data_IF_125633425699
#
_entry.id   IF_125633425699
#
_cell.length_a   1.000
_cell.length_b   1.000
_cell.length_c   1.000
_cell.angle_alpha   90.00
_cell.angle_beta   90.00
_cell.angle_gamma   90.00
#
_symmetry.space_group_name_H-M   'P 1'
#
loop_
_entity.id
_entity.type
_entity.pdbx_description
1 polymer ?
#
# COMPACT_ATOMS: atom_id res chain seq x y z
N UNK A 1 28.22 7.49 27.10
CA UNK A 1 28.80 7.31 25.83
C UNK A 1 29.78 6.08 25.53
N UNK A 2 29.89 5.18 26.03
CA UNK A 2 30.44 3.68 25.16
C UNK A 2 29.90 2.90 24.71
N UNK A 3 28.30 3.02 24.91
CA UNK A 3 27.09 1.92 24.66
C UNK A 3 26.71 2.77 23.30
N UNK A 4 26.93 3.57 23.21
CA UNK A 4 26.40 4.58 21.89
C UNK A 4 27.40 4.08 20.77
N UNK A 5 29.03 4.17 20.68
CA UNK A 5 29.13 4.00 19.97
C UNK A 5 29.99 2.31 19.51
N UNK A 6 29.27 1.63 20.18
CA UNK A 6 29.48 0.32 20.09
C UNK A 6 28.00 -0.12 19.22
N UNK A 7 27.09 0.57 19.37
CA UNK A 7 25.60 0.76 18.51
C UNK A 7 25.35 1.30 17.25
N UNK A 8 26.83 2.51 16.62
CA UNK A 8 27.16 2.77 15.75
C UNK A 8 27.83 1.88 14.99
N UNK A 9 28.64 1.37 15.59
CA UNK A 9 29.72 0.20 15.30
C UNK A 9 29.43 -0.75 14.77
N UNK A 10 28.58 -1.37 14.99
CA UNK A 10 27.55 -2.81 15.45
C UNK A 10 26.42 -2.17 13.60
N UNK A 11 25.88 -0.99 13.78
CA UNK A 11 25.43 -0.66 12.31
C UNK A 11 26.16 -0.64 11.25
N UNK A 12 27.40 0.27 11.43
CA UNK A 12 28.20 0.09 10.66
C UNK A 12 28.84 -1.25 9.98
N UNK A 13 28.85 -1.74 10.69
CA UNK A 13 29.34 -3.27 10.29
C UNK A 13 28.07 -4.11 9.38
N UNK A 14 27.00 -4.05 9.75
CA UNK A 14 25.81 -4.85 9.12
C UNK A 14 25.78 -4.31 7.86
N UNK A 15 25.49 -3.05 8.03
CA UNK A 15 25.30 -2.61 6.46
C UNK A 15 26.70 -2.81 5.29
N UNK A 16 27.77 -3.22 6.02
CA UNK A 16 29.31 -3.34 5.44
C UNK A 16 29.23 -4.60 4.39
N UNK A 17 28.18 -6.04 5.12
CA UNK A 17 27.97 -7.00 4.75
C UNK A 17 26.88 -7.55 4.19
N UNK A 18 25.93 -6.71 3.71
CA UNK A 18 25.01 -7.04 2.84
C UNK A 18 25.48 -6.14 1.18
N UNK A 19 26.63 -5.60 1.40
CA UNK A 19 27.38 -5.60 0.15
C UNK A 19 28.44 -6.55 -0.71
N UNK A 20 28.51 -7.61 -0.41
CA UNK A 20 29.49 -8.66 -1.19
C UNK A 20 28.34 -9.44 -1.94
N UNK A 21 27.83 -9.20 -3.12
CA UNK A 21 27.79 -10.46 -4.22
C UNK A 21 28.65 -9.83 -5.35
N UNK A 22 30.03 -10.19 -5.47
CA UNK A 22 30.92 -9.99 -6.09
C UNK A 22 31.77 -11.09 -6.58
N UNK A 23 31.55 -11.78 -7.77
CA UNK A 23 32.34 -13.04 -8.17
C UNK A 23 33.73 -13.13 -7.88
N UNK A 24 33.96 -14.63 -7.34
CA UNK A 24 35.33 -14.52 -7.10
C UNK A 24 35.59 -16.01 -8.11
N UNK A 25 36.01 -15.40 -9.29
CA UNK A 25 36.75 -16.16 -10.71
C UNK A 25 38.57 -16.40 -10.01
N UNK A 26 39.26 -17.52 -9.28
CA UNK A 26 40.18 -16.96 -8.82
C UNK A 26 41.57 -18.04 -8.60
N UNK A 27 41.53 -18.94 -9.86
CA UNK A 27 42.44 -20.23 -9.95
C UNK A 27 43.52 -20.11 -8.88
N UNK A 28 43.56 -21.66 -8.42
CA UNK A 28 44.90 -22.32 -7.91
C UNK A 28 44.55 -23.71 -8.30
N UNK A 29 46.11 -23.99 -9.40
CA UNK A 29 46.63 -24.87 -9.95
C UNK A 29 46.85 -26.43 -10.03
N UNK A 30 46.66 -27.32 -10.50
CA UNK A 30 47.54 -28.26 -11.37
C UNK A 30 47.32 -29.49 -12.19
N UNK A 31 47.05 -29.31 -13.29
CA UNK A 31 47.97 -30.93 -14.51
C UNK A 31 47.87 -30.22 -15.81
N UNK A 32 48.83 -30.77 -16.62
CA UNK A 32 49.16 -30.62 -17.67
C UNK A 32 49.26 -32.69 -18.39
N UNK A 33 48.62 -32.78 -19.34
CA UNK A 33 49.31 -33.18 -20.28
C UNK A 33 48.54 -33.32 -21.50
N UNK A 34 48.36 -33.62 -22.96
CA UNK A 34 48.74 -32.55 -23.79
C UNK A 34 47.94 -32.77 -25.58
N UNK A 35 47.94 -31.42 -26.51
CA UNK A 35 48.07 -31.59 -27.76
C UNK A 35 46.56 -31.69 -28.12
N UNK A 36 46.19 -30.38 -29.18
CA UNK A 36 46.82 -29.99 -30.21
C UNK A 36 45.87 -29.06 -31.09
N UNK A 37 46.77 -27.72 -31.77
CA UNK A 37 46.26 -27.07 -32.43
C UNK A 37 45.11 -26.82 -33.63
N UNK A 38 44.70 -25.36 -33.44
CA UNK A 38 44.63 -24.54 -34.53
C UNK A 38 44.73 -22.90 -34.73
N UNK A 39 45.49 -22.39 -35.36
CA UNK A 39 44.87 -20.89 -36.21
C UNK A 39 44.78 -19.86 -35.48
N UNK A 40 45.26 -19.04 -35.29
CA UNK A 40 44.80 -17.31 -35.24
C UNK A 40 43.55 -17.07 -36.23
N UNK A 41 43.01 -16.06 -35.20
CA UNK A 41 42.58 -15.20 -35.76
C UNK A 41 42.33 -13.84 -34.69
N UNK A 42 43.49 -12.73 -35.27
CA UNK A 42 43.38 -11.63 -34.61
C UNK A 42 41.70 -10.62 -35.04
N UNK A 43 41.27 -9.94 -33.88
CA UNK A 43 40.57 -8.90 -34.31
C UNK A 43 40.79 -8.27 -32.58
N UNK A 44 40.79 -6.92 -33.00
CA UNK A 44 41.02 -6.15 -32.16
C UNK A 44 40.44 -5.67 -30.90
N UNK A 45 40.18 -5.59 -29.56
CA UNK A 45 38.91 -5.10 -29.07
C UNK A 45 38.98 -3.55 -28.79
N UNK A 46 38.46 -2.45 -29.63
CA UNK A 46 38.40 -1.21 -28.87
C UNK A 46 38.27 -1.26 -27.54
N UNK A 47 38.40 -0.14 -26.86
CA UNK A 47 37.96 -0.68 -25.62
C UNK A 47 36.68 0.40 -25.15
N UNK A 48 35.45 -0.21 -24.80
CA UNK A 48 34.15 0.53 -24.26
C UNK A 48 34.24 1.23 -23.26
N UNK A 49 33.80 2.63 -23.29
CA UNK A 49 33.56 3.34 -23.01
C UNK A 49 33.37 3.29 -21.00
N UNK A 50 33.63 3.99 -20.26
CA UNK A 50 33.06 3.11 -18.70
C UNK A 50 31.78 3.44 -18.64
N UNK A 51 30.95 2.86 -18.36
CA UNK A 51 29.45 2.62 -17.96
C UNK A 51 29.22 4.23 -17.13
N UNK A 52 28.29 5.15 -17.59
CA UNK A 52 27.86 5.60 -16.94
C UNK A 52 27.09 5.76 -16.08
N UNK A 53 27.14 5.18 -14.86
CA UNK A 53 26.51 5.71 -13.52
C UNK A 53 25.24 5.91 -14.04
N UNK A 54 24.10 5.56 -13.86
CA UNK A 54 22.95 6.08 -14.65
C UNK A 54 22.42 6.85 -13.32
N UNK A 55 22.15 8.48 -13.04
CA UNK A 55 22.14 9.11 -12.21
C UNK A 55 20.75 9.00 -11.77
N UNK A 56 20.10 8.21 -11.34
CA UNK A 56 18.78 8.12 -11.00
C UNK A 56 18.37 9.40 -11.36
N UNK A 57 17.18 9.98 -12.46
CA UNK A 57 17.22 11.18 -12.22
C UNK A 57 16.14 11.81 -11.41
N UNK A 58 16.65 12.98 -11.19
CA UNK A 58 16.54 14.05 -9.57
C UNK A 58 15.10 14.50 -9.87
N UNK A 59 14.37 14.52 -10.81
CA UNK A 59 13.06 14.66 -11.12
C UNK A 59 11.70 13.48 -10.82
N UNK A 60 10.52 14.27 -10.46
CA UNK A 60 9.31 13.24 -10.46
C UNK A 60 8.56 12.47 -12.29
N UNK A 61 8.84 10.96 -11.70
CA UNK A 61 7.99 10.50 -12.47
C UNK A 61 6.88 10.76 -12.29
N UNK A 62 6.07 10.51 -13.82
CA UNK A 62 4.88 11.41 -14.33
C UNK A 62 3.93 10.87 -13.32
N UNK A 63 3.93 9.49 -12.78
CA UNK A 63 3.25 8.93 -11.41
C UNK A 63 3.21 9.20 -10.01
N UNK A 64 4.26 9.92 -9.62
CA UNK A 64 4.58 10.37 -8.90
C UNK A 64 4.15 11.73 -8.70
N UNK A 65 4.24 12.61 -9.45
CA UNK A 65 3.78 14.25 -10.17
C UNK A 65 2.95 14.18 -9.75
N UNK A 66 1.98 13.35 -10.64
CA UNK A 66 0.18 12.78 -10.59
C UNK A 66 -0.26 13.10 -9.33
N UNK A 67 0.20 11.92 -8.65
CA UNK A 67 0.08 11.89 -6.88
C UNK A 67 0.32 13.03 -6.14
N UNK A 68 1.81 13.42 -6.21
CA UNK A 68 2.17 14.75 -5.50
C UNK A 68 0.67 16.07 -5.57
N UNK A 69 0.57 16.07 -7.44
CA UNK A 69 -0.19 17.25 -7.29
C UNK A 69 -1.30 17.21 -7.03
N UNK A 70 -1.77 15.83 -6.94
CA UNK A 70 -3.47 15.31 -6.68
C UNK A 70 -3.63 16.04 -5.26
N UNK A 71 -2.92 15.62 -4.00
CA UNK A 71 -2.33 15.39 -2.88
C UNK A 71 -2.89 17.08 -2.30
N UNK A 72 -1.69 17.70 -3.06
CA UNK A 72 -1.58 19.04 -3.11
C UNK A 72 -2.62 19.80 -3.48
N UNK A 73 -3.70 19.49 -4.36
CA UNK A 73 -4.80 20.31 -5.11
C UNK A 73 -5.46 20.11 -4.34
N UNK A 74 -6.04 19.14 -3.63
CA UNK A 74 -6.85 18.81 -2.59
C UNK A 74 -6.46 19.89 -1.38
N UNK A 75 -5.88 20.13 -0.90
CA UNK A 75 -5.35 20.68 0.08
C UNK A 75 -5.24 22.21 -0.29
N UNK A 76 -5.16 22.64 -1.31
CA UNK A 76 -5.42 24.52 -1.98
C UNK A 76 -6.82 24.60 -2.13
N UNK A 77 -7.51 23.26 -2.12
CA UNK A 77 -8.97 23.42 -2.14
C UNK A 77 -9.65 23.37 -0.64
N UNK A 78 -9.29 22.74 0.14
CA UNK A 78 -9.89 22.73 1.64
C UNK A 78 -9.47 24.04 1.86
N UNK A 79 -8.16 25.42 1.52
CA UNK A 79 -7.86 26.45 1.71
C UNK A 79 -8.78 27.74 1.02
N UNK A 80 -9.05 27.18 -0.17
CA UNK A 80 -10.23 27.97 -1.08
C UNK A 80 -11.24 28.21 -0.33
N UNK A 81 -11.71 27.10 0.02
CA UNK A 81 -13.19 26.76 0.88
C UNK A 81 -13.36 27.14 1.94
N UNK A 82 -11.95 27.77 3.14
CA UNK A 82 -11.85 28.45 4.06
C UNK A 82 -12.76 27.14 5.09
N UNK A 83 -11.87 25.77 5.05
CA UNK A 83 -12.95 25.07 5.78
C UNK A 83 -11.87 24.47 7.04
N UNK A 84 -11.16 25.34 7.58
CA UNK A 84 -9.90 25.74 8.89
C UNK A 84 -10.20 27.63 9.01
N UNK A 85 -9.77 27.59 10.29
CA UNK A 85 -10.05 28.69 10.74
C UNK A 85 -8.12 29.60 10.35
N UNK A 86 -8.51 30.99 10.05
CA UNK A 86 -7.51 31.61 9.37
C UNK A 86 -5.72 31.37 9.77
N UNK A 87 -5.50 31.35 11.10
CA UNK A 87 -4.50 30.97 11.49
C UNK A 87 -3.98 29.51 11.27
N UNK A 88 -4.81 28.76 10.80
CA UNK A 88 -4.66 27.20 10.48
C UNK A 88 -4.47 27.30 8.74
N UNK A 89 -5.30 28.19 7.88
CA UNK A 89 -4.61 28.44 6.79
C UNK A 89 -3.70 29.30 6.69
N UNK A 90 -3.32 29.98 7.33
CA UNK A 90 -1.83 30.75 6.53
C UNK A 90 -0.33 29.85 7.08
N UNK A 91 -0.59 28.68 8.31
CA UNK A 91 0.21 27.75 8.45
C UNK A 91 0.33 26.37 7.17
N UNK A 92 -0.94 26.21 6.79
CA UNK A 92 -0.81 25.56 6.11
C UNK A 92 -0.40 25.92 4.39
N UNK A 93 -0.70 27.10 4.35
CA UNK A 93 -0.04 27.60 2.76
C UNK A 93 1.42 27.48 2.69
N UNK A 94 1.71 28.30 4.20
CA UNK A 94 3.39 28.54 4.46
C UNK A 94 3.80 27.48 4.20
N UNK A 95 3.27 26.12 4.48
CA UNK A 95 3.81 24.90 4.27
C UNK A 95 3.75 24.32 2.83
N UNK A 96 2.72 24.71 2.47
CA UNK A 96 2.03 24.25 0.96
C UNK A 96 3.00 24.79 0.09
N UNK A 97 3.56 26.13 0.66
CA UNK A 97 4.28 27.01 -0.61
C UNK A 97 5.48 26.28 -0.23
N UNK A 98 6.28 26.18 0.92
CA UNK A 98 7.50 25.58 1.19
C UNK A 98 7.39 23.97 0.49
N UNK A 99 6.91 23.01 0.68
CA UNK A 99 6.98 21.63 -0.09
C UNK A 99 6.78 22.11 -1.39
N UNK A 100 6.40 22.91 -2.31
CA UNK A 100 6.49 22.73 -3.72
C UNK A 100 8.02 23.18 -3.93
N UNK A 101 8.27 23.86 -3.14
CA UNK A 101 10.01 24.81 -3.51
C UNK A 101 11.11 23.95 -3.14
N UNK A 102 10.78 22.76 -2.28
CA UNK A 102 12.02 22.48 -1.32
C UNK A 102 12.31 20.78 -2.63
N UNK A 103 13.75 20.41 -2.08
CA UNK A 103 14.03 19.33 -2.89
C UNK A 103 12.73 18.36 -3.15
N UNK A 104 13.33 17.85 -4.84
CA UNK A 104 12.19 16.58 -5.25
C UNK A 104 12.00 15.32 -4.32
N UNK A 105 13.08 15.17 -3.51
CA UNK A 105 13.33 14.16 -2.46
C UNK A 105 12.07 13.72 -2.02
N UNK A 106 11.59 15.48 -1.50
CA UNK A 106 10.31 15.11 -0.18
C UNK A 106 9.30 14.67 -0.99
N UNK A 107 8.96 15.69 -2.29
CA UNK A 107 7.75 15.69 -3.47
C UNK A 107 7.71 14.49 -3.47
N UNK A 108 8.61 13.22 -3.93
CA UNK A 108 8.71 12.26 -4.11
C UNK A 108 8.27 11.40 -2.92
N UNK A 109 8.67 11.64 -1.72
CA UNK A 109 8.49 10.82 -0.39
C UNK A 109 6.82 10.71 -0.05
N UNK A 110 6.53 12.40 -0.59
CA UNK A 110 4.58 12.42 -0.10
C UNK A 110 3.56 11.87 -1.29
N UNK A 111 4.24 11.54 -2.66
CA UNK A 111 3.71 10.88 -3.01
C UNK A 111 3.91 9.32 -3.22
N UNK A 112 4.70 8.90 -2.92
CA UNK A 112 4.56 7.61 -2.24
C UNK A 112 3.80 7.33 -1.12
N UNK A 113 3.75 8.39 0.02
CA UNK A 113 3.01 8.34 0.80
C UNK A 113 1.82 8.52 0.83
N UNK A 114 1.05 8.67 -0.08
CA UNK A 114 -0.21 9.28 -0.41
C UNK A 114 -0.56 7.68 -1.09
N UNK A 115 0.06 7.69 -2.07
CA UNK A 115 -0.02 6.06 -3.01
C UNK A 115 -1.96 5.41 -2.32
N UNK A 116 -1.30 5.11 -1.25
CA UNK A 116 -2.39 4.18 -0.97
C UNK A 116 -4.18 4.60 -0.81
N UNK A 117 -4.50 6.04 -0.44
CA UNK A 117 -5.15 6.65 -0.44
C UNK A 117 -5.42 7.05 -2.06
N UNK A 118 -4.42 7.26 -2.52
CA UNK A 118 -4.88 7.96 -4.21
C UNK A 118 -5.51 6.42 -4.81
N UNK A 119 -4.87 5.09 -4.87
CA UNK A 119 -5.10 3.98 -5.63
C UNK A 119 -6.56 3.71 -5.04
N UNK A 120 -6.87 3.77 -4.13
CA UNK A 120 -8.40 3.56 -3.61
C UNK A 120 -8.99 4.64 -3.97
N UNK A 121 -9.10 5.90 -4.18
CA UNK A 121 -9.85 6.85 -4.74
C UNK A 121 -9.98 6.24 -5.69
N UNK A 122 -9.42 6.04 -6.75
CA UNK A 122 -9.38 5.44 -7.84
C UNK A 122 -9.92 4.32 -8.88
N UNK A 123 -9.69 2.93 -7.22
CA UNK A 123 -11.05 2.05 -7.51
C UNK A 123 -12.15 2.42 -7.27
N UNK A 124 -12.52 2.99 -6.52
CA UNK A 124 -14.02 3.58 -6.09
C UNK A 124 -14.68 4.46 -6.92
N UNK A 125 -13.69 4.77 -8.35
CA UNK A 125 -14.78 6.00 -9.14
C UNK A 125 -15.55 5.17 -10.04
N UNK A 126 -16.70 5.03 -9.92
CA UNK A 126 -17.67 4.44 -10.72
C UNK A 126 -16.80 4.62 -12.35
N UNK A 127 -17.69 3.20 -12.71
CA UNK A 127 -17.29 3.53 -14.34
C UNK A 127 -17.75 4.63 -15.14
N UNK A 128 -19.53 4.80 -14.60
CA UNK A 128 -19.91 5.93 -15.45
C UNK A 128 -19.33 7.49 -15.50
N UNK A 129 -18.03 7.51 -14.36
CA UNK A 129 -17.49 9.09 -14.44
C UNK A 129 -16.00 8.63 -14.76
N UNK A 130 -15.72 7.51 -15.86
CA UNK A 130 -14.33 7.07 -16.16
C UNK A 130 -13.56 8.77 -16.92
N UNK A 131 -14.40 9.75 -17.69
CA UNK A 131 -13.79 11.07 -17.86
C UNK A 131 -13.31 12.10 -16.47
N UNK A 132 -13.86 11.93 -15.47
CA UNK A 132 -13.75 12.37 -14.24
C UNK A 132 -12.24 12.33 -14.10
N UNK A 133 -10.94 13.41 -13.81
CA UNK A 133 -10.01 13.17 -13.14
C UNK A 133 -9.82 13.05 -11.98
N UNK A 134 -9.01 12.25 -11.11
CA UNK A 134 -9.34 11.96 -9.29
C UNK A 134 -8.85 13.49 -8.87
N UNK A 135 -8.22 14.52 -9.64
CA UNK A 135 -8.48 15.74 -8.91
C UNK A 135 -10.09 16.39 -9.17
N UNK A 136 -10.49 16.29 -10.33
CA UNK A 136 -11.63 16.65 -10.70
C UNK A 136 -12.50 16.22 -9.62
N UNK A 137 -12.71 14.38 -9.22
CA UNK A 137 -13.78 13.87 -8.65
C UNK A 137 -12.97 14.35 -7.02
N UNK A 138 -12.10 14.46 -6.21
CA UNK A 138 -11.74 15.07 -4.85
C UNK A 138 -12.40 16.56 -5.14
N UNK A 139 -12.38 17.38 -6.36
CA UNK A 139 -12.59 18.86 -5.79
C UNK A 139 -14.75 19.27 -5.62
N UNK A 140 -14.82 17.83 -6.46
CA UNK A 140 -16.31 18.13 -6.78
C UNK A 140 -16.81 17.72 -5.71
N UNK A 141 -16.78 16.47 -4.67
CA UNK A 141 -16.67 16.03 -3.66
C UNK A 141 -16.93 17.28 -2.50
N UNK A 142 -15.49 17.79 -2.77
CA UNK A 142 -15.13 19.09 -1.30
C UNK A 142 -16.00 19.76 -1.46
N UNK A 143 -16.04 20.89 -2.98
CA UNK A 143 -17.76 21.51 -3.20
C UNK A 143 -19.27 21.03 -2.98
N UNK A 144 -19.31 20.09 -3.18
CA UNK A 144 -20.35 19.51 -2.66
C UNK A 144 -20.90 19.65 -1.17
N UNK A 145 -19.69 19.01 -0.32
CA UNK A 145 -20.39 19.69 0.93
C UNK A 145 -19.80 21.10 1.68
N UNK A 146 -18.97 22.29 0.98
CA UNK A 146 -18.84 23.27 1.48
C UNK A 146 -19.82 24.03 1.18
N UNK A 147 -21.25 24.12 -0.36
CA UNK A 147 -21.81 24.18 -0.69
C UNK A 147 -23.46 24.15 -0.60
N UNK A 148 -23.71 22.33 0.16
CA UNK A 148 -24.96 21.79 -0.03
C UNK A 148 -25.34 21.23 -1.72
N UNK A 149 -24.43 21.65 -2.59
CA UNK A 149 -24.96 21.24 -4.04
C UNK A 149 -24.10 20.54 -4.44
N UNK A 150 -24.38 19.00 -3.97
CA UNK A 150 -24.17 17.95 -4.48
C UNK A 150 -24.97 16.94 -5.76
N UNK A 151 -24.32 17.65 -7.18
CA UNK A 151 -25.50 17.54 -7.95
C UNK A 151 -25.24 15.98 -8.71
N UNK A 152 -24.15 15.08 -7.98
CA UNK A 152 -24.13 13.51 -7.99
C UNK A 152 -23.65 13.04 -6.93
N UNK A 153 -23.85 11.59 -7.04
CA UNK A 153 -23.18 10.71 -6.06
C UNK A 153 -21.45 10.48 -7.15
N UNK A 154 -20.36 11.48 -7.28
CA UNK A 154 -18.73 11.30 -7.97
C UNK A 154 -18.25 10.17 -7.56
N UNK A 155 -18.63 9.81 -6.27
CA UNK A 155 -18.00 8.25 -5.77
C UNK A 155 -18.80 7.33 -5.46
N UNK A 156 -18.40 5.81 -5.11
CA UNK A 156 -19.17 4.89 -4.45
C UNK A 156 -18.93 5.19 -2.64
N UNK A 157 -17.98 6.31 -2.79
CA UNK A 157 -17.54 6.77 -1.14
C UNK A 157 -18.72 8.11 -0.91
N UNK A 158 -19.00 8.66 0.32
CA UNK A 158 -19.72 9.89 0.27
C UNK A 158 -18.60 11.01 0.12
N UNK A 159 -18.96 11.76 -0.04
CA UNK A 159 -17.94 13.25 -0.01
C UNK A 159 -17.79 13.69 0.91
N UNK A 160 -18.08 13.20 2.00
CA UNK A 160 -18.45 13.76 3.04
C UNK A 160 -17.07 12.76 3.72
N UNK A 161 -17.11 11.44 3.83
CA UNK A 161 -15.53 11.38 3.75
C UNK A 161 -14.41 11.41 3.47
N UNK A 162 -14.51 11.92 2.18
CA UNK A 162 -13.26 12.27 1.38
C UNK A 162 -13.31 13.71 1.51
N UNK A 163 -13.80 14.57 2.09
CA UNK A 163 -14.13 16.15 2.79
C UNK A 163 -13.15 16.06 4.11
N UNK A 164 -13.87 15.15 4.91
CA UNK A 164 -13.18 14.32 6.39
C UNK A 164 -11.96 14.26 6.41
N UNK A 165 -11.61 13.51 5.52
CA UNK A 165 -9.94 13.44 5.25
C UNK A 165 -9.06 14.01 5.07
N UNK A 166 -9.30 15.20 4.01
CA UNK A 166 -8.17 16.25 3.35
C UNK A 166 -8.59 17.18 4.56
N UNK A 167 -9.51 17.58 5.29
CA UNK A 167 -9.74 18.00 6.11
C UNK A 167 -8.77 18.15 7.26
N UNK A 168 -9.27 16.85 8.09
CA UNK A 168 -8.98 16.90 8.78
C UNK A 168 -6.87 16.43 9.02
N UNK A 169 -6.60 15.62 7.72
CA UNK A 169 -5.18 15.72 7.68
C UNK A 169 -4.10 17.18 7.72
N UNK A 170 -5.32 17.80 6.72
CA UNK A 170 -4.76 19.01 7.06
C UNK A 170 -5.00 20.04 8.49
N UNK A 171 -5.75 19.30 8.99
CA UNK A 171 -5.85 20.11 10.44
C UNK A 171 -4.54 20.01 11.48
N UNK A 172 -4.57 18.65 11.58
CA UNK A 172 -3.32 17.88 12.04
C UNK A 172 -2.34 18.32 11.84
N UNK A 173 -1.77 18.68 10.84
CA UNK A 173 -0.31 18.53 10.41
C UNK A 173 -0.04 20.02 11.09
N UNK A 174 -0.91 21.31 10.78
CA UNK A 174 -1.20 22.66 11.68
C UNK A 174 -0.95 22.56 12.71
N UNK A 175 -1.31 21.47 13.95
CA UNK A 175 -0.87 21.44 14.98
C UNK A 175 0.90 20.86 15.77
N UNK A 176 1.44 20.67 14.64
CA UNK A 176 2.82 20.74 14.58
C UNK A 176 3.75 22.06 14.86
N UNK A 177 2.90 22.86 14.83
CA UNK A 177 3.80 24.69 15.00
C UNK A 177 4.04 24.88 13.23
N UNK A 178 4.96 25.65 13.27
CA UNK A 178 5.29 26.88 12.13
C UNK A 178 6.58 26.21 11.70
N UNK A 179 7.38 24.86 11.90
CA UNK A 179 8.37 23.60 11.66
C UNK A 179 8.16 22.75 10.37
N UNK A 180 8.74 24.11 9.09
CA UNK A 180 8.13 22.50 8.05
C UNK A 180 8.64 21.46 7.64
N UNK A 181 9.67 21.24 8.40
CA UNK A 181 10.28 19.90 8.24
C UNK A 181 9.50 19.11 9.58
N UNK A 182 8.87 19.54 10.80
CA UNK A 182 7.90 19.00 11.58
C UNK A 182 6.46 18.52 10.72
N UNK A 183 6.10 19.49 10.05
CA UNK A 183 4.76 19.44 9.78
C UNK A 183 4.67 18.30 8.32
N UNK A 184 5.68 18.15 7.87
CA UNK A 184 6.30 17.01 6.96
C UNK A 184 6.28 16.15 7.29
N UNK A 185 7.03 15.96 8.36
CA UNK A 185 7.29 13.95 9.06
C UNK A 185 5.48 13.98 9.32
N UNK A 186 5.03 14.48 9.95
CA UNK A 186 3.01 14.84 10.32
C UNK A 186 2.70 14.48 9.62
N UNK A 187 2.81 15.35 8.30
CA UNK A 187 1.74 15.01 7.23
C UNK A 187 2.12 13.45 6.56
N UNK A 188 3.39 12.90 6.87
CA UNK A 188 3.72 11.43 6.59
C UNK A 188 3.33 10.70 7.46
N UNK A 189 3.32 10.94 8.55
CA UNK A 189 2.61 9.43 9.64
C UNK A 189 0.77 9.85 9.15
N UNK A 190 0.04 10.81 9.27
CA UNK A 190 -1.36 10.93 8.71
C UNK A 190 -1.69 10.33 8.12
N UNK A 191 -0.80 10.09 6.80
CA UNK A 191 -0.86 9.64 5.17
C UNK A 191 -0.97 8.38 5.46
N UNK A 192 0.41 7.51 5.95
CA UNK A 192 0.33 6.43 6.08
C UNK A 192 -0.11 5.42 7.37
N UNK A 193 -1.24 6.21 8.40
CA UNK A 193 -1.70 5.87 9.62
C UNK A 193 -3.06 5.34 9.30
N UNK A 194 -3.14 3.97 8.79
CA UNK A 194 -4.22 3.30 8.22
C UNK A 194 -4.75 3.08 9.65
N UNK A 195 -5.09 3.53 10.43
CA UNK A 195 -6.02 3.59 11.56
C UNK A 195 -6.35 4.81 12.39
N UNK A 196 -5.91 5.70 11.64
CA UNK A 196 -6.88 7.45 12.41
C UNK A 196 -7.57 7.97 10.64
N UNK A 197 -7.02 9.34 10.32
CA UNK A 197 -8.33 9.28 9.27
C UNK A 197 -8.42 8.94 8.17
N UNK A 198 -6.95 8.09 7.65
CA UNK A 198 -6.98 7.45 6.49
C UNK A 198 -8.16 6.01 6.64
N UNK A 199 -8.36 5.62 8.18
CA UNK A 199 -9.42 4.61 8.38
C UNK A 199 -10.78 5.51 7.79
N UNK A 200 -10.74 6.27 8.56
CA UNK A 200 -12.36 7.11 8.08
C UNK A 200 -12.90 6.94 6.43
N UNK A 201 -11.63 7.12 5.86
CA UNK A 201 -11.83 6.94 4.09
C UNK A 201 -11.82 5.75 3.73
N UNK A 202 -11.05 4.63 4.21
CA UNK A 202 -10.78 3.57 3.96
C UNK A 202 -12.07 2.68 4.06
N UNK A 203 -12.56 2.74 5.40
CA UNK A 203 -13.66 1.94 6.08
C UNK A 203 -12.99 0.50 6.29
N UNK A 204 -13.69 -0.41 5.37
CA UNK A 204 -13.12 -2.35 5.96
C UNK A 204 -12.04 -2.75 5.19
N UNK A 205 -12.05 -1.42 3.67
CA UNK A 205 -10.45 -2.02 2.67
C UNK A 205 -9.09 -1.28 3.53
N UNK A 206 -8.99 -1.06 4.60
CA UNK A 206 -7.62 -0.89 5.67
C UNK A 206 -7.21 -2.13 6.01
N UNK A 207 -8.19 -3.28 6.14
CA UNK A 207 -8.11 -4.43 7.08
C UNK A 207 -7.18 -5.32 5.42
N UNK A 208 -8.06 -5.41 4.60
CA UNK A 208 -7.41 -6.07 3.07
C UNK A 208 -6.04 -5.42 3.09
N UNK A 209 -5.90 -3.89 3.00
CA UNK A 209 -4.34 -3.38 2.32
C UNK A 209 -3.30 -3.72 3.65
N UNK A 210 -3.64 -3.55 4.95
CA UNK A 210 -2.67 -4.23 5.99
C UNK A 210 -2.35 -5.44 5.88
N UNK A 211 -3.00 -6.64 5.61
CA UNK A 211 -3.03 -8.16 5.69
C UNK A 211 -2.15 -7.32 3.87
N UNK A 212 -2.27 -7.34 2.76
CA UNK A 212 -1.74 -7.16 1.69
C UNK A 212 -0.35 -6.18 1.72
N UNK A 213 -0.21 -6.12 2.71
CA UNK A 213 1.39 -5.46 3.26
C UNK A 213 2.92 -6.48 3.87
N UNK A 214 1.36 -7.01 4.53
CA UNK A 214 2.66 -8.21 4.87
C UNK A 214 2.97 -9.66 4.35
N UNK A 215 1.90 -9.58 3.32
CA UNK A 215 1.84 -10.79 2.00
C UNK A 215 2.93 -10.43 1.33
N UNK A 216 3.19 -9.42 1.14
CA UNK A 216 3.67 -9.04 -0.35
C UNK A 216 5.25 -9.49 -0.58
N UNK A 217 5.95 -10.22 -0.08
CA UNK A 217 6.67 -11.15 -0.33
C UNK A 217 6.71 -12.79 -0.44
N UNK A 218 5.37 -13.20 -0.45
CA UNK A 218 4.75 -14.25 -0.55
C UNK A 218 3.62 -14.43 -1.65
N UNK A 219 4.25 -15.11 -2.75
CA UNK A 219 3.38 -15.43 -3.98
C UNK A 219 2.34 -16.34 -4.18
N UNK A 220 2.40 -17.26 -3.18
CA UNK A 220 1.68 -18.65 -3.02
C UNK A 220 0.55 -17.52 -1.55
N UNK A 221 0.92 -17.29 -0.56
CA UNK A 221 -0.43 -16.43 -0.08
C UNK A 221 -0.68 -15.43 -0.92
N UNK A 222 -0.04 -14.56 -1.24
CA UNK A 222 -0.55 -13.55 -1.92
C UNK A 222 -1.34 -13.34 -3.42
N UNK A 223 -1.54 -14.77 -4.08
CA UNK A 223 -2.78 -15.94 -4.98
C UNK A 223 -3.81 -15.94 -3.96
N UNK A 224 -3.28 -17.08 -2.89
CA UNK A 224 -4.67 -17.22 -1.65
C UNK A 224 -5.18 -16.38 -1.43
N UNK A 225 -4.78 -15.13 -1.00
CA UNK A 225 -5.64 -14.33 -0.70
C UNK A 225 -6.23 -13.50 -1.46
N UNK A 226 -5.70 -13.05 -2.83
CA UNK A 226 -6.03 -12.63 -3.82
C UNK A 226 -7.93 -13.77 -4.22
N UNK A 227 -7.64 -15.09 -3.97
CA UNK A 227 -8.54 -15.82 -4.43
C UNK A 227 -9.67 -15.86 -3.05
N UNK A 228 -9.40 -15.31 -2.13
CA UNK A 228 -10.14 -15.16 -1.11
C UNK A 228 -10.75 -14.02 -1.54
N UNK A 229 -10.32 -12.94 -1.46
CA UNK A 229 -10.99 -11.65 -1.55
C UNK A 229 -12.23 -11.78 -3.06
N UNK A 230 -11.65 -11.95 -3.90
CA UNK A 230 -12.35 -12.64 -5.18
C UNK A 230 -13.25 -13.32 -5.36
N UNK A 231 -13.54 -14.43 -4.12
CA UNK A 231 -14.72 -15.43 -3.87
C UNK A 231 -16.08 -14.73 -3.66
N UNK A 232 -15.70 -12.80 -2.81
CA UNK A 232 -17.03 -12.02 -2.44
C UNK A 232 -17.19 -11.38 -3.77
N UNK A 233 -18.57 -11.45 -3.91
CA UNK A 233 -19.06 -10.46 -4.80
C UNK A 233 -19.45 -9.17 -4.28
N UNK A 234 -19.37 -8.13 -5.23
CA UNK A 234 -19.15 -6.19 -4.32
C UNK A 234 -19.82 -6.36 -3.41
N UNK A 235 -21.26 -6.69 -3.29
CA UNK A 235 -22.45 -6.32 -2.63
C UNK A 235 -22.35 -7.39 -1.48
N UNK A 236 -21.38 -8.02 -1.00
CA UNK A 236 -21.01 -8.82 0.12
C UNK A 236 -19.22 -8.86 0.39
N UNK A 237 -18.95 -7.32 -0.59
CA UNK A 237 -17.61 -7.15 0.25
C UNK A 237 -17.56 -6.82 1.73
N UNK A 238 -18.34 -6.35 2.25
CA UNK A 238 -18.37 -5.57 3.80
C UNK A 238 -18.21 -7.51 4.95
N UNK A 239 -18.88 -7.92 4.42
CA UNK A 239 -18.83 -9.52 5.18
C UNK A 239 -17.13 -10.15 4.99
N UNK A 240 -16.72 -10.49 3.70
CA UNK A 240 -14.70 -10.22 4.22
C UNK A 240 -14.38 -9.48 4.53
N UNK A 241 -14.20 -7.97 4.66
CA UNK A 241 -13.83 -7.00 5.57
C UNK A 241 -14.25 -7.56 7.61
N UNK A 242 -15.52 -7.72 7.73
CA UNK A 242 -16.00 -7.87 9.07
C UNK A 242 -15.12 -9.53 9.15
N UNK A 243 -14.54 -10.53 8.55
CA UNK A 243 -13.93 -11.91 8.37
C UNK A 243 -12.07 -11.33 8.42
N UNK A 244 -12.19 -10.56 7.88
CA UNK A 244 -10.79 -10.00 7.96
C UNK A 244 -10.07 -9.13 9.13
N UNK A 245 -11.35 -8.41 9.91
CA UNK A 245 -11.17 -7.55 11.01
C UNK A 245 -10.57 -8.31 12.28
N UNK A 246 -11.61 -9.62 12.03
CA UNK A 246 -11.11 -10.53 13.56
C UNK A 246 -9.55 -11.09 13.41
N UNK A 247 -9.07 -10.85 12.74
CA UNK A 247 -7.48 -11.24 12.56
C UNK A 247 -6.57 -9.64 13.07
N UNK A 248 -7.14 -8.95 13.33
CA UNK A 248 -6.66 -7.58 14.03
C UNK A 248 -6.98 -8.16 15.59
N UNK A 249 -6.26 -7.48 16.60
CA UNK A 249 -6.28 -6.79 18.01
C UNK A 249 -6.46 -5.46 17.92
N UNK A 250 -6.93 -4.95 18.54
CA UNK A 250 -7.33 -3.61 18.79
C UNK A 250 -7.02 -3.37 20.14
N UNK A 251 -6.15 -1.99 20.60
CA UNK A 251 -6.41 -1.22 22.04
C UNK A 251 -7.68 -0.40 22.17
N UNK A 252 -7.14 -0.08 23.19
CA UNK A 252 -8.77 0.94 23.71
C UNK A 252 -9.43 2.09 23.56
N UNK A 253 -8.28 2.58 22.62
CA UNK A 253 -8.41 3.45 21.45
C UNK A 253 -8.51 3.02 19.96
N UNK A 254 -9.07 2.00 19.79
CA UNK A 254 -9.47 1.49 18.64
C UNK A 254 -8.48 1.27 17.73
N UNK A 255 -7.61 1.36 17.94
CA UNK A 255 -5.95 1.08 16.78
C UNK A 255 -5.39 -0.49 17.08
N UNK A 256 -5.19 -0.45 15.52
CA UNK A 256 -4.46 -1.57 16.12
C UNK A 256 -3.14 -1.61 16.43
N UNK A 257 -3.55 -2.96 17.05
CA UNK A 257 -2.16 -3.39 18.50
C UNK A 257 -1.43 -4.27 17.82
N UNK A 258 -1.93 -5.70 16.99
CA UNK A 258 -0.73 -6.93 16.35
C UNK A 258 -2.35 -7.44 15.31
N UNK A 259 -1.59 -7.97 14.18
CA UNK A 259 -2.43 -9.27 13.72
C UNK A 259 -2.02 -10.40 14.00
N UNK A 260 -2.89 -11.51 14.11
CA UNK A 260 -2.97 -12.84 14.20
C UNK A 260 -2.20 -13.59 12.38
N UNK A 261 -0.87 -13.19 11.93
CA UNK A 261 -0.45 -13.72 10.98
C UNK A 261 -0.45 -15.24 10.98
N UNK A 262 -0.32 -16.12 12.01
CA UNK A 262 -0.27 -17.45 11.67
C UNK A 262 -1.95 -17.80 11.21
N UNK A 263 -2.96 -17.23 12.33
CA UNK A 263 -3.95 -17.61 11.67
C UNK A 263 -4.28 -17.45 10.36
N UNK A 264 -3.80 -16.45 9.82
CA UNK A 264 -4.07 -15.61 8.66
C UNK A 264 -2.97 -16.78 7.13
N UNK A 265 -2.00 -16.98 7.45
CA UNK A 265 -1.06 -17.70 6.84
C UNK A 265 -1.74 -19.88 6.69
N UNK A 266 -2.00 -20.19 7.94
CA UNK A 266 -3.01 -21.62 8.05
C UNK A 266 -3.95 -21.10 6.83
N UNK A 267 -5.13 -20.38 7.23
CA UNK A 267 -5.97 -20.26 6.26
C UNK A 267 -6.15 -19.61 4.51
N UNK A 268 -4.59 -18.88 4.48
CA UNK A 268 -4.36 -18.64 3.00
C UNK A 268 -3.41 -20.32 2.96
N UNK A 269 -2.68 -20.84 3.39
CA UNK A 269 -1.83 -22.07 3.10
C UNK A 269 -2.82 -23.20 2.78
N UNK A 270 -3.90 -23.34 3.21
CA UNK A 270 -5.32 -24.28 3.11
C UNK A 270 -5.87 -24.05 1.68
N UNK A 271 -6.20 -22.78 1.80
CA UNK A 271 -6.72 -22.31 0.14
C UNK A 271 -5.91 -22.80 -0.72
N UNK A 272 -4.63 -22.21 -0.66
CA UNK A 272 -3.55 -22.55 -1.58
C UNK A 272 -3.86 -24.31 -2.05
N UNK A 273 -3.49 -25.21 -0.99
CA UNK A 273 -3.68 -26.35 -0.83
C UNK A 273 -5.00 -26.96 -1.61
N UNK A 274 -5.98 -26.35 -1.45
CA UNK A 274 -7.30 -26.70 -2.15
C UNK A 274 -7.54 -25.95 -3.57
N UNK A 275 -6.75 -25.15 -3.68
CA UNK A 275 -6.97 -24.82 -4.99
C UNK A 275 -5.99 -25.43 -5.88
N UNK A 276 -4.48 -25.74 -5.62
CA UNK A 276 -3.92 -26.71 -6.77
C UNK A 276 -4.52 -28.30 -6.33
N UNK A 277 -5.17 -28.79 -5.71
CA UNK A 277 -6.15 -29.84 -5.95
C UNK A 277 -6.78 -29.60 -7.31
N UNK A 278 -7.68 -28.48 -7.58
CA UNK A 278 -8.48 -28.61 -9.04
C UNK A 278 -7.27 -28.31 -9.90
N UNK A 279 -5.98 -28.49 -9.98
CA UNK A 279 -5.29 -28.52 -11.30
C UNK A 279 -5.47 -27.67 -12.38
N UNK A 280 -6.23 -26.07 -12.14
CA UNK A 280 -6.79 -25.65 -13.12
C UNK A 280 -7.98 -25.81 -13.61
N UNK A 281 -9.10 -26.75 -13.35
CA UNK A 281 -10.25 -27.11 -13.33
C UNK A 281 -11.19 -25.38 -13.23
N UNK A 282 -11.73 -24.69 -13.75
CA UNK A 282 -12.50 -23.75 -13.60
C UNK A 282 -13.78 -23.46 -12.83
N UNK A 283 -14.46 -25.04 -12.89
CA UNK A 283 -15.58 -25.18 -12.56
C UNK A 283 -15.35 -25.77 -10.59
N UNK A 284 -14.25 -26.54 -10.68
CA UNK A 284 -13.93 -26.89 -9.37
C UNK A 284 -13.41 -25.24 -8.54
N UNK A 285 -12.85 -24.55 -9.09
CA UNK A 285 -11.98 -23.21 -7.99
C UNK A 285 -13.83 -22.60 -8.04
N UNK A 286 -14.39 -22.22 -9.03
CA UNK A 286 -15.73 -21.89 -8.78
C UNK A 286 -16.68 -22.59 -7.72
N UNK A 287 -17.19 -23.58 -7.91
CA UNK A 287 -17.37 -24.61 -6.50
C UNK A 287 -16.54 -24.09 -5.43
N UNK A 288 -15.43 -23.79 -5.05
CA UNK A 288 -14.49 -23.72 -3.99
C UNK A 288 -14.57 -21.85 -3.51
N UNK A 289 -14.37 -21.68 -4.55
CA UNK A 289 -15.03 -19.29 -4.37
C UNK A 289 -16.65 -19.58 -3.45
N UNK A 290 -17.59 -20.28 -3.84
CA UNK A 290 -18.80 -20.26 -3.64
C UNK A 290 -18.96 -21.02 -2.16
N UNK A 291 -18.00 -22.06 -2.26
CA UNK A 291 -17.87 -22.60 -0.83
C UNK A 291 -17.28 -21.26 0.28
N UNK A 292 -16.41 -21.02 0.02
CA UNK A 292 -15.93 -20.01 0.92
C UNK A 292 -16.99 -19.06 1.23
N UNK A 293 -17.24 -18.31 0.32
CA UNK A 293 -18.43 -16.96 0.60
C UNK A 293 -19.74 -17.50 1.50
N UNK A 294 -19.90 -18.86 1.21
CA UNK A 294 -21.49 -19.41 1.79
C UNK A 294 -20.73 -19.37 3.12
N UNK A 295 -19.82 -20.27 3.31
CA UNK A 295 -19.52 -20.50 4.56
C UNK A 295 -19.23 -18.99 5.32
N UNK A 296 -18.44 -17.79 5.29
CA UNK A 296 -18.61 -16.70 5.82
C UNK A 296 -20.27 -15.78 5.97
N UNK A 297 -20.36 -15.92 4.82
CA UNK A 297 -21.85 -15.55 4.76
C UNK A 297 -22.76 -16.27 5.48
N UNK A 298 -22.86 -17.58 5.81
CA UNK A 298 -23.55 -18.26 6.99
C UNK A 298 -23.39 -17.92 8.45
N UNK A 299 -22.05 -17.76 8.70
CA UNK A 299 -21.14 -17.51 10.13
C UNK A 299 -21.92 -15.87 10.20
N UNK A 300 -21.76 -15.19 9.24
CA UNK A 300 -22.59 -13.66 9.26
C UNK A 300 -23.97 -13.65 9.84
N UNK A 301 -25.04 -14.40 8.76
CA UNK A 301 -26.15 -14.09 8.97
C UNK A 301 -26.86 -15.14 10.76
N UNK A 302 -25.74 -15.78 11.09
CA UNK A 302 -25.92 -16.47 12.12
C UNK A 302 -25.95 -15.96 13.27
N UNK A 303 -25.16 -14.49 13.19
CA UNK A 303 -24.62 -13.92 14.24
C UNK A 303 -23.36 -15.08 14.89
N UNK A 304 -22.65 -15.61 14.14
CA UNK A 304 -21.20 -16.65 14.60
C UNK A 304 -20.09 -16.30 13.96
N UNK A 305 -19.58 -15.14 13.42
CA UNK A 305 -18.68 -14.70 12.73
C UNK A 305 -17.70 -14.45 13.49
N UNK A 306 -16.64 -15.11 14.10
CA UNK A 306 -15.61 -15.00 15.28
C UNK A 306 -14.63 -15.71 14.92
N UNK A 307 -13.83 -15.65 16.36
CA UNK A 307 -12.45 -15.99 15.98
C UNK A 307 -12.47 -18.15 15.82
N UNK A 308 -13.95 -18.40 16.44
CA UNK A 308 -13.64 -19.56 16.13
C UNK A 308 -14.34 -20.17 14.44
N UNK A 309 -15.08 -19.25 13.94
CA UNK A 309 -15.19 -19.01 12.62
C UNK A 309 -13.67 -19.32 12.02
N UNK A 310 -12.40 -18.89 11.83
CA UNK A 310 -11.85 -18.74 11.21
C UNK A 310 -11.15 -19.63 11.43
N UNK A 311 -10.83 -20.23 12.72
CA UNK A 311 -10.16 -21.62 13.37
C UNK A 311 -10.80 -22.91 12.59
N UNK A 312 -11.58 -23.09 12.89
CA UNK A 312 -12.70 -23.40 12.02
C UNK A 312 -12.48 -24.41 10.08
N UNK A 313 -12.14 -22.86 9.79
CA UNK A 313 -12.50 -22.67 8.03
C UNK A 313 -11.29 -23.59 7.25
N UNK A 314 -10.24 -23.94 8.14
CA UNK A 314 -9.83 -24.81 6.75
C UNK A 314 -10.52 -26.77 6.84
N UNK A 315 -11.52 -26.71 7.96
CA UNK A 315 -11.53 -28.25 8.17
C UNK A 315 -13.19 -28.27 7.76
N UNK A 316 -13.98 -26.82 7.66
CA UNK A 316 -15.30 -26.67 6.90
C UNK A 316 -15.41 -26.45 5.61
N UNK A 317 -14.37 -25.78 5.18
CA UNK A 317 -14.34 -25.55 3.64
C UNK A 317 -13.25 -26.03 2.71
N UNK A 318 -13.69 -27.54 2.22
CA UNK A 318 -12.74 -27.75 1.32
C UNK A 318 -13.13 -27.69 -0.66
N UNK A 319 -12.23 -28.10 -0.92
CA UNK A 319 -12.25 -27.67 -2.37
C UNK A 319 -13.52 -28.91 -2.95
N UNK A 320 -14.15 -28.75 -4.02
CA UNK A 320 -14.94 -29.84 -4.30
C UNK A 320 -14.06 -30.73 -5.84
N UNK A 321 -13.23 -30.45 -5.78
CA UNK A 321 -12.04 -31.25 -6.48
C UNK A 321 -11.46 -32.28 -5.76
#
# INVERSE_FOLDING_TARGET
MKIFIKLLVLCSTLLLYCCNEDKINGTSAKAIPPHRTFSKGLDNPQPKPPEQDETRPDTLTADEKQKFDVLINAFNKIIELKLLSDDELQKSQNFLNWIRSTDVSKQKELANDFTTVYEFLKDKKPPQLNNLTITQLINNSLNCQATNQCNDRYTNIRDEDIQMFFRNVLYEITLTGSVNEKTFQALKAELLNLTKHVDGLLGGNQYEIMLRIQLKNDNNQTQAFNFLINAFPQDKRHIAWRALKLLFEFNDNGTTKSIDLENLKSILNHIHTELNKCNGDEAGQNNFRTRITNYFVKAYQDDTLNADTLNNFATKVLSGC
#
